data_IF_763059588400
#
_entry.id   IF_763059588400
#
_cell.length_a   1.000
_cell.length_b   1.000
_cell.length_c   1.000
_cell.angle_alpha   90.00
_cell.angle_beta   90.00
_cell.angle_gamma   90.00
#
_symmetry.space_group_name_H-M   'P 1'
#
loop_
_entity.id
_entity.type
_entity.pdbx_description
1 polymer ?
#
# COMPACT_ATOMS: atom_id res chain seq x y z
N UNK A 1 -5.31 7.33 4.67
CA UNK A 1 -5.54 9.21 4.28
C UNK A 1 -7.11 9.47 4.60
N UNK A 2 -7.64 10.56 4.92
CA UNK A 2 -8.46 11.06 5.20
C UNK A 2 -9.56 11.00 4.34
N UNK A 3 -8.97 11.03 2.78
CA UNK A 3 -9.43 10.45 1.12
C UNK A 3 -9.85 9.40 1.26
N UNK A 4 -9.18 8.30 1.73
CA UNK A 4 -9.22 6.52 1.47
C UNK A 4 -10.52 6.50 2.79
N UNK A 5 -10.58 6.92 3.60
CA UNK A 5 -11.48 6.67 5.04
C UNK A 5 -12.92 7.08 3.72
N UNK A 6 -12.76 8.61 3.47
CA UNK A 6 -14.06 9.15 2.86
C UNK A 6 -14.50 8.10 1.60
N UNK A 7 -13.67 7.61 1.09
CA UNK A 7 -13.90 6.90 -0.37
C UNK A 7 -14.52 5.47 0.60
N UNK A 8 -13.85 4.78 1.59
CA UNK A 8 -14.73 3.59 2.26
C UNK A 8 -15.71 3.92 2.74
N UNK A 9 -16.47 5.06 3.58
CA UNK A 9 -17.30 5.30 3.93
C UNK A 9 -18.55 5.07 2.55
N UNK A 10 -17.82 6.17 1.42
CA UNK A 10 -18.95 6.15 0.50
C UNK A 10 -19.25 4.18 -0.12
N UNK A 11 -17.81 3.69 -0.45
CA UNK A 11 -18.25 2.12 -1.00
C UNK A 11 -19.14 1.24 0.06
N UNK A 12 -18.97 1.88 1.20
CA UNK A 12 -20.25 1.05 2.35
C UNK A 12 -21.67 1.00 2.43
N UNK A 13 -21.39 2.42 2.54
CA UNK A 13 -22.85 3.07 2.39
C UNK A 13 -23.42 2.78 1.18
N UNK A 14 -22.91 3.07 -0.08
CA UNK A 14 -23.39 2.35 -1.32
C UNK A 14 -23.68 0.79 -1.37
N UNK A 15 -22.57 -0.06 -0.63
CA UNK A 15 -22.76 -1.81 -0.40
C UNK A 15 -24.45 -2.17 0.56
N UNK A 16 -24.42 -1.34 1.52
CA UNK A 16 -25.29 -0.92 2.51
C UNK A 16 -26.93 -0.97 2.00
N UNK A 17 -26.92 -0.04 1.30
CA UNK A 17 -27.65 1.08 0.31
C UNK A 17 -28.75 -0.60 -0.58
N UNK A 18 -27.53 -0.97 -1.48
CA UNK A 18 -28.12 -1.86 -2.58
C UNK A 18 -28.83 -3.02 -1.69
N UNK A 19 -28.44 -3.68 -0.31
CA UNK A 19 -28.93 -4.44 0.20
C UNK A 19 -30.02 -4.17 1.17
N UNK A 20 -30.50 -2.88 0.96
CA UNK A 20 -31.91 -2.67 1.68
C UNK A 20 -31.01 -2.07 3.17
N UNK A 21 -30.14 -2.32 3.90
CA UNK A 21 -29.68 -1.97 5.28
C UNK A 21 -29.47 -0.61 5.61
N UNK A 22 -29.99 -0.18 7.02
CA UNK A 22 -29.65 0.92 7.36
C UNK A 22 -28.20 1.24 7.45
N UNK A 23 -27.88 2.62 7.21
CA UNK A 23 -26.25 2.91 7.07
C UNK A 23 -25.59 3.03 8.60
N UNK A 24 -26.04 3.44 9.55
CA UNK A 24 -25.86 3.42 10.59
C UNK A 24 -26.34 2.07 11.56
N UNK A 25 -27.11 0.66 11.21
CA UNK A 25 -26.85 -0.55 11.71
C UNK A 25 -25.83 -1.64 11.95
N UNK A 26 -25.42 -2.62 13.06
CA UNK A 26 -24.81 -3.27 13.05
C UNK A 26 -24.07 -4.12 11.58
N UNK A 27 -24.82 -3.99 10.56
CA UNK A 27 -24.22 -4.40 9.38
C UNK A 27 -22.97 -3.24 8.84
N UNK A 28 -22.92 -2.22 9.13
CA UNK A 28 -21.76 -1.40 8.44
C UNK A 28 -20.61 -2.08 8.96
N UNK A 29 -19.78 -2.47 8.09
CA UNK A 29 -18.21 -2.88 8.69
C UNK A 29 -17.66 -1.34 9.08
N UNK A 30 -17.60 -0.15 8.84
CA UNK A 30 -16.99 0.85 9.57
C UNK A 30 -17.21 1.25 10.69
N UNK A 31 -18.30 1.44 11.16
CA UNK A 31 -18.66 1.06 12.86
C UNK A 31 -18.54 0.01 13.21
N UNK A 32 -18.18 -1.18 12.86
CA UNK A 32 -17.61 -2.05 13.15
C UNK A 32 -16.49 -2.45 13.74
N UNK A 33 -15.94 -1.34 12.51
CA UNK A 33 -14.31 -1.25 12.62
C UNK A 33 -13.57 -0.27 13.81
N UNK A 34 -14.64 0.88 13.95
CA UNK A 34 -14.45 1.51 15.12
C UNK A 34 -14.67 1.31 16.42
N UNK A 35 -15.95 0.25 16.76
CA UNK A 35 -16.23 -0.67 17.95
C UNK A 35 -14.91 -1.09 18.26
N UNK A 36 -14.07 -1.98 17.20
CA UNK A 36 -13.19 -2.68 17.83
C UNK A 36 -12.04 -2.28 18.53
N UNK A 37 -11.81 -0.54 17.56
CA UNK A 37 -10.76 0.06 17.96
C UNK A 37 -11.00 0.71 19.39
N UNK A 38 -12.03 0.95 19.42
CA UNK A 38 -12.24 1.53 20.70
C UNK A 38 -12.78 0.47 22.11
N UNK A 39 -12.71 -0.44 21.69
CA UNK A 39 -12.43 -2.14 22.48
C UNK A 39 -10.74 -2.12 22.95
N UNK A 40 -9.92 -2.09 22.05
CA UNK A 40 -9.28 -2.05 22.31
C UNK A 40 -8.46 -0.71 23.10
N UNK A 41 -8.66 0.22 22.58
CA UNK A 41 -8.63 1.55 23.88
C UNK A 41 -8.90 1.55 25.15
N UNK A 42 -10.20 0.67 25.14
CA UNK A 42 -10.60 0.90 26.97
C UNK A 42 -10.24 -0.29 27.42
N UNK A 43 -9.65 -1.12 26.85
CA UNK A 43 -8.86 -2.72 27.39
C UNK A 43 -7.62 -1.98 27.59
N UNK A 44 -6.78 -1.10 27.01
CA UNK A 44 -5.42 -0.71 27.35
C UNK A 44 -5.29 0.49 28.43
N UNK A 45 -6.77 1.58 28.49
CA UNK A 45 -7.01 1.77 29.58
C UNK A 45 -7.36 1.11 30.72
N UNK A 46 -8.26 0.30 30.82
CA UNK A 46 -8.43 -0.57 32.21
C UNK A 46 -7.06 -0.85 32.23
N UNK A 47 -5.91 -1.80 31.71
CA UNK A 47 -4.49 -1.65 32.57
C UNK A 47 -3.91 -0.46 32.90
N UNK A 48 -3.59 0.13 32.01
CA UNK A 48 -2.57 1.37 32.52
C UNK A 48 -3.25 3.20 32.05
N UNK A 49 -4.64 2.99 32.54
CA UNK A 49 -5.00 4.38 32.15
C UNK A 49 -4.91 5.05 31.06
N UNK A 50 -4.59 5.86 30.93
CA UNK A 50 -4.24 7.22 29.98
C UNK A 50 -3.01 6.88 29.19
N UNK A 51 -2.03 6.23 30.48
CA UNK A 51 -0.67 5.94 29.58
C UNK A 51 -1.07 4.36 28.63
N UNK A 52 -1.87 3.90 28.96
CA UNK A 52 -2.31 2.44 28.07
C UNK A 52 -3.03 2.86 26.55
N UNK A 53 -3.65 4.36 26.74
CA UNK A 53 -3.86 4.64 25.80
C UNK A 53 -3.33 5.24 25.00
N UNK A 54 -2.27 5.85 25.91
CA UNK A 54 -0.93 6.87 24.86
C UNK A 54 0.16 5.43 24.06
N UNK A 55 -0.06 4.48 24.77
CA UNK A 55 0.93 3.10 24.53
C UNK A 55 0.48 2.74 22.72
N UNK A 56 -1.17 2.90 23.23
CA UNK A 56 -2.10 2.21 22.01
C UNK A 56 -2.04 3.25 20.60
N UNK A 57 -2.21 4.00 20.98
CA UNK A 57 -2.15 5.55 19.66
C UNK A 57 -0.41 5.43 19.42
N UNK A 58 -0.20 5.04 20.01
CA UNK A 58 1.44 5.32 19.47
C UNK A 58 1.68 4.51 18.42
N UNK A 59 1.36 2.88 18.84
CA UNK A 59 1.95 1.63 18.32
C UNK A 59 0.76 1.40 17.04
N UNK A 60 -0.51 2.43 17.30
CA UNK A 60 -1.16 2.20 16.03
C UNK A 60 -1.10 3.18 14.46
N UNK A 61 -0.43 4.66 15.29
CA UNK A 61 0.62 5.49 14.64
C UNK A 61 1.40 4.73 13.83
N UNK A 62 2.33 3.90 14.37
CA UNK A 62 3.20 3.43 14.04
C UNK A 62 3.13 1.95 12.88
N UNK A 63 2.03 1.17 13.47
CA UNK A 63 1.67 0.55 12.59
C UNK A 63 1.16 0.86 10.89
N UNK A 64 0.39 2.59 11.19
CA UNK A 64 0.09 3.04 10.06
C UNK A 64 1.11 3.94 9.10
N UNK A 65 2.09 4.30 9.79
CA UNK A 65 3.05 4.59 9.30
C UNK A 65 3.71 3.14 8.45
N UNK A 66 4.11 2.56 8.82
CA UNK A 66 4.87 0.97 8.26
C UNK A 66 3.85 0.74 7.34
N UNK A 67 2.38 0.81 6.89
CA UNK A 67 1.58 0.25 6.13
C UNK A 67 1.76 1.14 4.98
N UNK A 68 1.87 2.66 5.22
CA UNK A 68 1.79 3.32 4.31
C UNK A 68 3.05 3.65 3.31
N UNK A 69 4.30 3.12 3.83
CA UNK A 69 5.38 3.32 3.26
C UNK A 69 5.51 1.61 2.75
N UNK A 70 4.91 0.39 3.41
CA UNK A 70 4.71 -0.43 2.16
C UNK A 70 4.28 -0.10 0.76
N UNK A 71 3.08 0.34 1.18
CA UNK A 71 1.94 1.19 0.05
C UNK A 71 3.22 1.28 -0.97
N UNK A 72 4.15 2.47 -0.57
CA UNK A 72 4.85 3.53 -1.68
C UNK A 72 5.75 3.08 -1.86
N UNK A 73 6.51 1.56 -1.24
CA UNK A 73 7.46 0.88 -2.14
C UNK A 73 6.71 0.33 -2.80
N UNK A 74 5.83 -0.35 -2.64
CA UNK A 74 5.52 -1.61 -3.54
C UNK A 74 4.83 -0.88 -4.91
N UNK A 75 4.48 0.13 -5.12
CA UNK A 75 3.68 1.11 -6.25
C UNK A 75 4.39 2.02 -6.25
N UNK A 76 6.03 2.16 -6.01
CA UNK A 76 6.60 3.09 -6.43
C UNK A 76 7.36 3.56 -7.89
N UNK A 77 6.79 4.33 -8.84
CA UNK A 77 7.46 5.31 -9.92
C UNK A 77 6.31 4.27 -10.80
N UNK A 78 5.90 2.73 -10.69
CA UNK A 78 5.62 2.11 -11.80
C UNK A 78 4.24 2.50 -12.41
N UNK A 79 3.69 2.35 -13.55
CA UNK A 79 2.58 3.30 -14.38
C UNK A 79 2.39 2.34 -14.59
N UNK A 80 0.49 2.64 -15.02
CA UNK A 80 -0.52 1.16 -15.77
C UNK A 80 -1.19 2.44 -16.91
N UNK A 81 -1.80 2.19 -17.98
CA UNK A 81 -2.59 2.31 -18.78
C UNK A 81 -4.09 2.47 -18.33
N UNK A 82 -4.53 3.65 -17.71
CA UNK A 82 -5.88 3.57 -17.13
C UNK A 82 -7.18 2.72 -17.79
N UNK A 83 -7.81 2.32 -17.14
CA UNK A 83 -8.59 1.10 -17.33
C UNK A 83 -8.20 -0.47 -17.73
N UNK A 84 -6.80 -0.59 -18.11
CA UNK A 84 -6.54 -1.75 -18.17
C UNK A 84 -6.70 -2.75 -17.10
N UNK A 85 -6.65 -4.14 -16.66
CA UNK A 85 -6.54 -5.00 -15.49
C UNK A 85 -5.11 -4.77 -15.38
N UNK A 86 -5.10 -5.10 -13.74
CA UNK A 86 -3.89 -5.04 -12.93
C UNK A 86 -3.14 -5.87 -13.45
N UNK A 87 -2.08 -6.57 -13.56
CA UNK A 87 -1.28 -7.38 -13.94
C UNK A 87 0.38 -7.34 -12.91
N UNK A 88 0.55 -8.42 -12.58
CA UNK A 88 2.29 -8.76 -12.04
C UNK A 88 3.34 -7.31 -12.19
N UNK A 89 3.22 -7.29 -13.44
CA UNK A 89 4.18 -5.88 -13.43
C UNK A 89 3.66 -4.49 -13.36
N UNK A 90 2.53 -4.05 -12.50
CA UNK A 90 2.38 -3.21 -11.96
C UNK A 90 2.43 -2.58 -10.21
N UNK A 91 3.11 -3.47 -9.69
CA UNK A 91 3.85 -3.39 -8.67
C UNK A 91 5.25 -4.05 -8.53
N UNK A 92 6.43 -3.43 -7.32
CA UNK A 92 7.22 -4.20 -6.95
C UNK A 92 6.80 -5.32 -6.05
N UNK A 93 7.66 -6.83 -5.99
CA UNK A 93 7.38 -7.95 -5.53
C UNK A 93 8.81 -8.13 -4.57
N UNK A 94 8.88 -8.87 -3.73
CA UNK A 94 9.86 -10.11 -3.08
C UNK A 94 9.87 -11.21 -3.11
N UNK A 95 10.69 -11.93 -3.52
CA UNK A 95 10.28 -13.66 -3.59
C UNK A 95 11.88 -13.92 -2.26
N UNK A 96 12.37 -13.19 -1.69
CA UNK A 96 13.07 -13.00 -0.21
C UNK A 96 12.68 -14.08 0.97
N UNK A 97 12.75 -15.39 1.03
CA UNK A 97 12.18 -16.34 2.03
C UNK A 97 12.36 -15.77 4.07
N UNK A 98 13.05 -14.64 4.28
CA UNK A 98 12.89 -13.95 5.44
C UNK A 98 11.75 -13.16 4.93
N UNK A 99 12.09 -12.12 4.03
CA UNK A 99 10.66 -10.92 4.25
C UNK A 99 9.47 -11.94 3.95
N UNK A 100 9.56 -13.00 3.54
CA UNK A 100 8.14 -13.75 3.00
C UNK A 100 7.82 -14.14 4.59
N UNK A 101 8.95 -15.41 5.16
CA UNK A 101 8.13 -15.50 6.50
C UNK A 101 7.32 -14.57 7.67
N UNK A 102 8.68 -13.19 7.45
CA UNK A 102 8.13 -12.47 8.66
C UNK A 102 7.05 -11.58 8.71
N UNK A 103 6.44 -11.51 7.23
CA UNK A 103 5.61 -10.53 6.71
C UNK A 103 4.04 -11.79 6.13
N UNK A 104 4.30 -12.88 6.41
CA UNK A 104 3.18 -14.10 6.14
C UNK A 104 2.67 -13.99 5.12
N UNK A 105 4.31 -13.71 3.93
CA UNK A 105 3.74 -14.17 2.35
C UNK A 105 3.31 -12.80 2.01
N UNK A 106 2.92 -11.55 2.24
CA UNK A 106 2.61 -10.44 2.24
C UNK A 106 3.70 -10.14 0.90
N UNK A 107 4.65 -10.67 0.68
CA UNK A 107 5.82 -10.92 -0.36
C UNK A 107 5.66 -10.88 -1.43
N UNK A 108 4.31 -11.65 -1.61
CA UNK A 108 3.50 -11.85 -3.21
C UNK A 108 2.42 -10.91 -3.64
N UNK A 109 2.88 -9.65 -3.61
CA UNK A 109 1.95 -8.64 -3.43
C UNK A 109 1.68 -8.49 -5.14
N UNK A 110 2.33 -8.61 -5.98
CA UNK A 110 2.42 -8.42 -7.33
C UNK A 110 0.72 -10.12 -7.63
N UNK A 111 0.68 -10.83 -7.14
CA UNK A 111 -0.19 -11.95 -6.75
C UNK A 111 -1.36 -11.23 -6.56
N UNK A 112 -1.28 -11.04 -5.43
CA UNK A 112 -2.60 -10.20 -4.76
C UNK A 112 -3.15 -9.23 -5.45
N UNK A 113 -2.12 -8.28 -6.24
CA UNK A 113 -2.81 -7.39 -6.99
C UNK A 113 -3.71 -7.76 -8.32
N UNK A 114 -3.19 -8.87 -9.25
CA UNK A 114 -3.78 -9.63 -10.01
C UNK A 114 -4.73 -10.66 -9.78
N UNK A 115 -4.87 -11.45 -8.89
CA UNK A 115 -5.35 -12.49 -8.13
C UNK A 115 -6.25 -12.21 -6.69
N UNK A 116 -6.81 -11.11 -6.11
CA UNK A 116 -7.38 -10.47 -5.09
C UNK A 116 -8.16 -11.30 -4.59
N UNK A 117 -8.85 -11.72 -5.00
CA UNK A 117 -9.88 -13.11 -4.39
C UNK A 117 -9.50 -14.43 -4.03
N UNK A 118 -8.09 -15.06 -4.16
CA UNK A 118 -7.23 -15.85 -3.80
C UNK A 118 -6.77 -15.81 -2.12
N UNK A 119 -6.77 -16.77 -1.53
CA UNK A 119 -6.64 -17.25 -0.21
C UNK A 119 -5.06 -16.53 -0.27
N UNK A 120 -4.36 -16.39 0.94
CA UNK A 120 -2.82 -15.73 0.53
C UNK A 120 -1.86 -17.11 0.42
N UNK A 121 -2.32 -18.02 1.23
CA UNK A 121 -1.89 -19.60 0.90
C UNK A 121 -1.67 -20.21 -0.67
N UNK A 122 -2.85 -19.54 -1.27
CA UNK A 122 -3.04 -19.74 -2.77
C UNK A 122 -2.04 -18.83 -3.97
N UNK A 123 -1.62 -17.85 -3.40
CA UNK A 123 -0.82 -16.68 -4.24
C UNK A 123 0.65 -17.59 -4.33
N UNK A 124 0.65 -17.19 -5.76
CA UNK A 124 2.13 -17.96 -6.10
C UNK A 124 3.50 -16.50 -6.43
N UNK A 125 4.24 -16.66 -6.46
CA UNK A 125 5.16 -15.48 -6.74
C UNK A 125 5.88 -15.57 -8.42
N UNK A 126 5.74 -14.61 -8.77
CA UNK A 126 5.93 -13.84 -9.98
C UNK A 126 7.67 -13.63 -10.61
N UNK A 127 8.61 -14.87 -10.59
CA UNK A 127 9.36 -14.30 -10.85
C UNK A 127 9.89 -13.33 -12.06
N UNK A 128 8.89 -12.96 -13.18
CA UNK A 128 9.51 -12.19 -14.54
C UNK A 128 8.67 -10.72 -13.60
N UNK A 129 7.93 -10.79 -11.99
CA UNK A 129 7.55 -9.44 -11.68
C UNK A 129 8.50 -8.37 -11.37
N UNK A 130 7.97 -7.14 -11.12
CA UNK A 130 9.13 -6.47 -10.63
C UNK A 130 9.97 -6.66 -9.40
N UNK A 131 10.89 -6.61 -8.94
CA UNK A 131 11.52 -6.80 -7.90
C UNK A 131 12.15 -5.91 -7.17
N UNK A 132 11.93 -5.48 -5.82
CA UNK A 132 12.31 -4.70 -5.36
C UNK A 132 14.12 -4.92 -4.54
N UNK A 133 14.74 -3.72 -4.35
CA UNK A 133 16.46 -4.24 -4.50
C UNK A 133 16.77 -4.83 -3.01
N UNK A 134 15.84 -5.02 -1.81
CA UNK A 134 16.33 -5.50 -0.91
C UNK A 134 15.10 -6.36 -0.35
N UNK A 135 14.36 -6.61 -0.44
CA UNK A 135 13.15 -7.23 0.13
C UNK A 135 12.93 -6.14 1.29
N UNK A 136 11.54 -6.73 1.73
CA UNK A 136 10.41 -5.61 2.29
C UNK A 136 11.53 -5.14 4.02
N UNK A 137 12.37 -6.18 4.44
CA UNK A 137 13.26 -5.63 5.92
C UNK A 137 14.01 -4.15 5.35
N UNK A 138 14.81 -4.19 4.78
CA UNK A 138 15.71 -3.42 4.19
C UNK A 138 14.81 -2.33 3.73
N UNK A 139 14.22 -2.52 2.82
CA UNK A 139 13.33 -1.60 1.45
C UNK A 139 12.63 -0.23 2.60
N UNK A 140 11.72 -0.67 3.64
CA UNK A 140 11.24 -0.13 4.88
C UNK A 140 12.00 1.21 5.58
N UNK A 141 13.33 0.43 6.21
CA UNK A 141 13.92 1.61 6.76
C UNK A 141 14.41 2.34 5.87
N UNK A 142 15.02 1.56 4.79
CA UNK A 142 15.86 2.60 3.25
C UNK A 142 14.47 3.70 2.90
N UNK A 143 13.16 3.19 2.57
CA UNK A 143 12.29 4.11 2.46
C UNK A 143 12.01 5.48 2.91
N UNK A 144 12.30 5.28 4.57
CA UNK A 144 12.25 6.28 5.42
C UNK A 144 13.39 7.31 5.57
N UNK A 145 14.41 7.02 4.66
CA UNK A 145 15.43 7.73 4.36
C UNK A 145 15.69 8.44 2.62
N UNK A 146 15.06 9.25 2.27
CA UNK A 146 14.46 9.72 1.00
C UNK A 146 15.49 9.62 -0.13
N UNK A 147 16.83 10.49 0.31
CA UNK A 147 18.07 10.05 -0.49
C UNK A 147 18.49 8.50 -0.34
N UNK A 148 18.68 7.93 0.41
CA UNK A 148 19.04 6.47 0.58
C UNK A 148 17.93 5.72 -0.58
N UNK A 149 16.53 5.84 -0.15
CA UNK A 149 15.76 5.30 -1.16
C UNK A 149 15.74 5.21 -2.63
N UNK A 150 15.89 6.49 -2.76
CA UNK A 150 15.88 6.96 -4.30
C UNK A 150 17.00 6.77 -5.25
N UNK A 151 18.27 6.97 -4.36
CA UNK A 151 19.69 6.08 -5.03
C UNK A 151 19.41 4.79 -5.04
N UNK A 152 18.76 3.87 -4.59
CA UNK A 152 18.56 2.17 -4.68
C UNK A 152 17.46 1.98 -5.90
N UNK A 153 16.40 2.72 -5.53
CA UNK A 153 15.54 2.34 -6.29
C UNK A 153 15.18 2.93 -7.81
N UNK A 154 15.44 4.30 -8.02
CA UNK A 154 15.32 4.65 -9.41
C UNK A 154 16.56 4.27 -10.33
N UNK A 155 17.37 3.08 -9.90
CA UNK A 155 18.03 2.94 -11.24
C UNK A 155 17.46 1.82 -11.70
N UNK A 156 16.58 0.98 -10.83
CA UNK A 156 15.81 -0.52 -11.24
C UNK A 156 14.79 0.10 -12.00
N UNK A 157 14.01 1.32 -11.29
CA UNK A 157 12.79 1.83 -12.07
C UNK A 157 13.42 2.27 -13.30
N UNK A 158 14.00 2.85 -13.94
CA UNK A 158 14.58 3.56 -14.90
C UNK A 158 15.19 2.49 -16.19
N UNK A 159 15.82 1.70 -15.96
CA UNK A 159 16.06 -0.10 -16.01
C UNK A 159 14.61 -0.50 -16.73
N UNK A 160 13.70 -0.74 -15.77
CA UNK A 160 12.43 -1.39 -16.10
C UNK A 160 11.34 -0.49 -16.97
N UNK A 161 11.71 1.15 -16.56
CA UNK A 161 11.40 1.71 -18.26
C UNK A 161 11.81 1.55 -19.49
N UNK A 162 12.96 1.41 -19.80
CA UNK A 162 13.80 1.38 -21.21
C UNK A 162 13.75 -0.27 -21.41
N UNK A 163 13.05 -1.05 -20.33
CA UNK A 163 13.19 -3.07 -21.12
C UNK A 163 11.58 -3.00 -21.09
N UNK A 164 10.52 -2.74 -20.69
CA UNK A 164 8.84 -2.94 -20.14
C UNK A 164 8.31 -2.07 -20.46
N UNK A 165 8.56 -0.84 -20.39
CA UNK A 165 7.34 -0.09 -20.64
C UNK A 165 6.67 0.25 -22.18
N UNK A 166 5.86 0.24 -22.28
CA UNK A 166 4.92 0.18 -23.43
C UNK A 166 4.63 1.49 -23.86
N UNK A 167 4.61 2.10 -24.82
CA UNK A 167 4.81 3.40 -25.97
C UNK A 167 3.43 4.04 -24.92
N UNK A 168 2.41 3.72 -24.63
CA UNK A 168 1.59 4.91 -23.71
C UNK A 168 1.72 4.45 -22.51
N UNK A 169 2.56 3.84 -21.73
CA UNK A 169 3.08 3.75 -20.43
C UNK A 169 4.34 5.44 -20.45
N UNK A 170 5.20 5.28 -21.49
CA UNK A 170 6.24 5.91 -21.80
C UNK A 170 5.73 7.67 -21.83
N UNK A 171 4.28 7.46 -22.79
CA UNK A 171 3.81 8.69 -23.02
C UNK A 171 2.68 9.30 -21.25
N UNK A 172 2.70 8.73 -20.52
CA UNK A 172 2.07 8.65 -19.42
C UNK A 172 2.99 9.51 -18.37
N UNK A 173 4.70 8.79 -18.34
CA UNK A 173 5.82 8.87 -17.86
C UNK A 173 5.86 10.40 -18.43
N UNK A 174 6.40 10.66 -19.59
CA UNK A 174 6.26 11.63 -20.13
C UNK A 174 5.56 13.47 -19.43
N UNK A 175 3.95 12.49 -20.09
CA UNK A 175 3.04 13.92 -19.33
C UNK A 175 3.63 14.03 -17.62
N UNK A 176 3.84 13.22 -16.87
CA UNK A 176 4.13 13.12 -15.36
C UNK A 176 5.44 13.97 -15.53
N UNK A 177 6.17 13.87 -16.04
CA UNK A 177 7.57 14.67 -15.86
C UNK A 177 7.62 16.06 -16.42
N UNK A 178 6.80 16.23 -17.10
CA UNK A 178 6.43 17.71 -17.84
C UNK A 178 5.35 18.14 -16.33
N UNK A 179 4.65 17.91 -16.22
CA UNK A 179 3.89 18.32 -14.75
C UNK A 179 4.88 18.59 -13.72
N UNK A 180 5.77 17.43 -13.15
CA UNK A 180 6.77 17.50 -11.98
C UNK A 180 8.21 18.63 -12.70
N UNK A 181 8.37 18.44 -13.77
CA UNK A 181 9.30 19.53 -14.24
C UNK A 181 8.85 20.67 -14.58
N UNK A 182 7.79 20.82 -14.74
CA UNK A 182 7.26 22.67 -14.07
C UNK A 182 7.02 22.81 -12.45
N UNK A 183 6.83 21.93 -12.17
CA UNK A 183 6.58 21.73 -10.79
C UNK A 183 8.56 21.45 -10.15
N UNK A 184 9.17 22.36 -10.23
CA UNK A 184 10.89 22.09 -10.20
C UNK A 184 11.06 21.43 -9.06
N UNK A 185 12.38 20.68 -8.94
CA UNK A 185 13.06 19.97 -8.23
C UNK A 185 12.20 20.05 -6.52
N UNK A 186 12.13 19.27 -6.32
CA UNK A 186 11.54 18.96 -4.87
C UNK A 186 10.22 18.73 -4.70
N UNK A 187 9.18 18.11 -4.70
CA UNK A 187 8.35 17.45 -3.56
C UNK A 187 7.86 15.73 -3.80
N UNK A 188 7.72 15.03 -2.46
CA UNK A 188 7.64 13.72 -2.28
C UNK A 188 6.31 13.52 -2.89
N UNK A 189 5.32 12.78 -3.46
CA UNK A 189 3.76 12.59 -3.60
C UNK A 189 4.00 10.93 -3.31
N UNK A 190 3.78 10.68 -2.44
CA UNK A 190 2.72 9.81 -1.50
C UNK A 190 2.41 9.54 -0.24
#
# INVERSE_FOLDING_TARGET
TIQGHRSAWRLEAGRLKKKGYWVFGPRNRMLTGYLMSLTYAAAFYAAAGWLGVGIYMAQATWAKVVFEVVNYVEHYGLVRVPGQPVMPRHSWNTNKVVSSMVLFSLTRHSAHHEKGDLPFWNLKPYPEAPEMPYGYLTTIFAAMIPPVWKASINPKLKEWDEKHASREELEILERRNQVLGNVGSHKAAA
#
